data_IF_076633899556
#
_entry.id   IF_076633899556
#
_cell.length_a   1.000
_cell.length_b   1.000
_cell.length_c   1.000
_cell.angle_alpha   90.00
_cell.angle_beta   90.00
_cell.angle_gamma   90.00
#
_symmetry.space_group_name_H-M   'P 1'
#
loop_
_entity.id
_entity.type
_entity.pdbx_description
1 polymer ?
#
# COMPACT_ATOMS: atom_id res chain seq x y z
N UNK A 1 -17.85 18.86 12.67
CA UNK A 1 -17.61 17.44 11.47
C UNK A 1 -16.17 17.16 11.65
N UNK A 2 -16.00 15.82 12.70
CA UNK A 2 -14.75 15.36 12.98
C UNK A 2 -13.80 15.38 11.74
N UNK A 3 -11.98 15.70 12.03
CA UNK A 3 -11.12 15.13 11.13
C UNK A 3 -11.25 13.63 10.24
N UNK A 4 -11.43 12.95 11.01
CA UNK A 4 -11.85 11.57 10.83
C UNK A 4 -13.05 11.38 9.84
N UNK A 5 -13.89 12.16 9.91
CA UNK A 5 -15.48 12.04 9.13
C UNK A 5 -15.24 12.62 8.15
N UNK A 6 -14.66 13.76 7.76
CA UNK A 6 -14.15 14.55 6.43
C UNK A 6 -13.19 13.54 5.86
N UNK A 7 -12.12 13.03 6.22
CA UNK A 7 -11.31 12.27 5.89
C UNK A 7 -12.12 11.18 4.82
N UNK A 8 -12.65 9.69 5.95
CA UNK A 8 -13.53 9.34 5.13
C UNK A 8 -14.60 9.64 3.83
N UNK A 9 -15.42 10.57 4.11
CA UNK A 9 -16.03 11.11 2.97
C UNK A 9 -15.73 11.72 1.59
N UNK A 10 -13.94 12.10 1.85
CA UNK A 10 -13.21 12.24 1.39
C UNK A 10 -12.87 10.92 0.12
N UNK A 11 -12.19 10.11 0.99
CA UNK A 11 -11.77 8.86 0.20
C UNK A 11 -12.83 7.99 -0.10
N UNK A 12 -14.32 7.79 0.39
CA UNK A 12 -15.33 7.23 -0.72
C UNK A 12 -15.54 7.81 -1.55
N UNK A 13 -15.91 9.34 -1.63
CA UNK A 13 -15.87 10.02 -2.68
C UNK A 13 -14.93 9.53 -3.78
N UNK A 14 -13.55 9.55 -3.24
CA UNK A 14 -12.52 9.12 -4.73
C UNK A 14 -12.58 7.88 -5.02
N UNK A 15 -12.63 6.82 -3.89
CA UNK A 15 -13.46 5.36 -4.55
C UNK A 15 -14.16 5.30 -5.40
N UNK A 16 -15.70 6.32 -5.58
CA UNK A 16 -16.80 6.43 -5.78
C UNK A 16 -16.52 6.83 -7.24
N UNK A 17 -15.76 7.90 -7.22
CA UNK A 17 -14.94 8.41 -8.77
C UNK A 17 -14.24 7.20 -9.48
N UNK A 18 -13.29 7.06 -8.93
CA UNK A 18 -12.25 5.98 -9.54
C UNK A 18 -13.11 4.89 -9.73
N UNK A 19 -13.75 4.12 -9.05
CA UNK A 19 -14.28 2.54 -9.59
C UNK A 19 -15.93 2.72 -9.05
N UNK A 20 -16.56 3.72 -10.40
CA UNK A 20 -17.65 3.94 -10.33
C UNK A 20 -18.92 2.52 -10.07
N UNK A 21 -18.40 0.97 -10.77
CA UNK A 21 -18.90 0.10 -10.37
C UNK A 21 -19.06 -0.49 -8.75
N UNK A 22 -20.03 -0.48 -8.72
CA UNK A 22 -20.54 -0.91 -7.58
C UNK A 22 -20.21 -2.46 -7.22
N UNK A 23 -20.09 -3.51 -8.50
CA UNK A 23 -19.27 -4.96 -8.00
C UNK A 23 -17.63 -4.80 -8.04
N UNK A 24 -17.21 -3.79 -8.47
CA UNK A 24 -15.59 -3.60 -8.47
C UNK A 24 -15.48 -3.22 -6.93
N UNK A 25 -16.18 -1.94 -6.40
CA UNK A 25 -16.43 -1.88 -4.84
C UNK A 25 -16.49 -2.83 -3.91
N UNK A 26 -17.42 -3.60 -4.08
CA UNK A 26 -17.39 -4.98 -3.25
C UNK A 26 -16.35 -5.98 -3.38
N UNK A 27 -15.97 -6.46 -4.49
CA UNK A 27 -14.35 -7.22 -4.80
C UNK A 27 -13.49 -6.92 -3.97
N UNK A 28 -13.55 -5.32 -3.94
CA UNK A 28 -12.05 -4.83 -3.30
C UNK A 28 -12.42 -4.73 -1.65
N UNK A 29 -13.76 -4.78 -1.69
CA UNK A 29 -13.74 -5.18 -0.09
C UNK A 29 -13.71 -6.55 0.97
N UNK A 30 -13.86 -7.23 -0.11
CA UNK A 30 -13.75 -8.91 -0.09
C UNK A 30 -12.36 -9.31 -0.12
N UNK A 31 -11.22 -8.76 -1.15
CA UNK A 31 -9.95 -8.62 -1.23
C UNK A 31 -8.77 -8.15 0.20
N UNK A 32 -9.59 -6.62 0.55
CA UNK A 32 -9.38 -6.30 1.44
C UNK A 32 -9.48 -6.86 3.06
N UNK A 33 -10.48 -7.63 2.85
CA UNK A 33 -11.00 -8.34 4.32
C UNK A 33 -10.23 -9.70 4.44
N UNK A 34 -9.36 -10.50 3.36
CA UNK A 34 -8.52 -11.13 3.65
C UNK A 34 -7.25 -11.08 3.66
N UNK A 35 -7.09 -9.60 3.30
CA UNK A 35 -5.59 -9.03 3.20
C UNK A 35 -5.55 -9.03 4.92
N UNK A 36 -6.65 -8.22 5.49
CA UNK A 36 -6.68 -8.22 7.13
C UNK A 36 -6.58 -9.53 7.45
N UNK A 37 -6.49 -10.70 7.20
CA UNK A 37 -6.84 -12.01 7.89
C UNK A 37 -5.64 -12.51 7.80
N UNK A 38 -4.84 -12.43 6.16
CA UNK A 38 -3.31 -12.94 6.04
C UNK A 38 -2.14 -11.98 5.21
N UNK A 39 -2.60 -11.08 5.67
CA UNK A 39 -1.47 -10.10 5.42
C UNK A 39 -1.02 -10.42 3.68
N UNK A 40 -1.76 -11.20 2.95
CA UNK A 40 -1.08 -11.37 1.72
C UNK A 40 -1.70 -10.08 1.03
N UNK A 41 -1.12 -9.51 0.15
CA UNK A 41 -0.83 -8.12 -0.87
C UNK A 41 -1.61 -8.51 -2.12
N UNK A 42 -0.99 -9.76 -2.60
CA UNK A 42 -1.26 -10.23 -4.36
C UNK A 42 -2.31 -10.02 -4.88
N UNK A 43 -3.24 -10.14 -4.56
CA UNK A 43 -4.85 -10.42 -4.86
C UNK A 43 -5.28 -8.79 -5.07
N UNK A 44 -4.38 -7.53 -4.03
CA UNK A 44 -4.88 -6.67 -4.02
C UNK A 44 -3.84 -5.57 -5.64
N UNK A 45 -2.76 -6.00 -5.30
CA UNK A 45 -1.53 -5.52 -6.03
C UNK A 45 -2.45 -6.08 -7.98
N UNK A 46 -2.77 -7.42 -8.01
CA UNK A 46 -3.41 -7.28 -9.24
C UNK A 46 -4.96 -6.77 -9.65
N UNK A 47 -5.36 -6.45 -8.58
CA UNK A 47 -6.81 -5.72 -8.97
C UNK A 47 -6.14 -4.51 -9.29
N UNK A 48 -5.37 -3.97 -8.29
CA UNK A 48 -4.69 -2.14 -8.98
C UNK A 48 -4.08 -2.44 -10.23
N UNK A 49 -3.05 -3.61 -10.88
CA UNK A 49 -2.79 -3.18 -12.23
C UNK A 49 -3.81 -3.87 -13.04
N UNK A 50 -4.60 -4.54 -12.70
CA UNK A 50 -5.76 -4.97 -13.92
C UNK A 50 -7.50 -4.38 -14.26
N UNK A 51 -7.62 -3.58 -13.21
CA UNK A 51 -8.66 -2.57 -13.19
C UNK A 51 -8.36 -1.63 -12.46
N UNK A 52 -7.52 -0.94 -11.74
CA UNK A 52 -7.77 0.09 -10.78
C UNK A 52 -7.06 1.41 -11.43
N UNK A 53 -5.75 0.83 -12.21
CA UNK A 53 -5.14 1.47 -12.89
C UNK A 53 -4.85 1.64 -14.40
N UNK A 54 -5.82 1.30 -14.91
CA UNK A 54 -6.76 1.18 -16.41
C UNK A 54 -7.68 2.66 -16.85
N UNK A 55 -7.88 3.13 -15.28
CA UNK A 55 -8.76 4.48 -15.79
C UNK A 55 -7.65 5.36 -15.74
N UNK A 56 -6.38 5.86 -15.30
CA UNK A 56 -5.15 6.46 -15.47
C UNK A 56 -4.97 6.49 -16.88
N UNK A 57 -5.15 7.65 -17.40
CA UNK A 57 -4.76 8.20 -18.90
C UNK A 57 -3.13 8.33 -18.87
N UNK A 58 -2.24 8.76 -20.21
CA UNK A 58 -1.07 9.06 -20.50
C UNK A 58 -0.76 10.37 -19.62
N UNK A 59 -2.04 11.43 -19.56
CA UNK A 59 -1.30 12.44 -18.74
C UNK A 59 -1.43 12.59 -17.20
N UNK A 60 -1.87 11.41 -16.41
CA UNK A 60 -1.72 10.97 -15.06
C UNK A 60 -0.58 10.01 -14.73
N UNK A 61 -0.03 9.61 -16.01
CA UNK A 61 1.31 9.04 -16.09
C UNK A 61 2.57 10.18 -15.78
N UNK A 62 2.41 11.17 -16.48
CA UNK A 62 3.76 11.93 -16.28
C UNK A 62 3.92 13.01 -14.96
N UNK A 63 2.59 13.22 -14.57
CA UNK A 63 2.56 13.84 -12.38
C UNK A 63 2.59 12.76 -11.98
N UNK A 64 2.34 11.31 -12.31
CA UNK A 64 2.14 10.14 -11.16
C UNK A 64 3.89 10.23 -10.46
N UNK A 65 3.10 9.73 -9.12
CA UNK A 65 4.47 9.67 -8.26
C UNK A 65 4.03 8.53 -7.06
N UNK A 66 4.86 8.17 -6.12
CA UNK A 66 4.31 7.70 -4.77
C UNK A 66 3.34 7.90 -4.07
N UNK A 67 2.63 9.14 -4.13
CA UNK A 67 1.31 9.92 -3.67
C UNK A 67 0.14 9.00 -4.38
N UNK A 68 0.91 9.37 -5.57
CA UNK A 68 -0.49 8.68 -6.64
C UNK A 68 -0.83 6.98 -6.14
N UNK A 69 0.31 6.76 -5.89
CA UNK A 69 0.31 5.14 -5.59
C UNK A 69 -0.35 4.92 -4.26
N UNK A 70 0.17 5.86 -3.12
CA UNK A 70 -0.44 5.71 -1.71
C UNK A 70 -1.59 5.65 -2.06
N UNK A 71 -2.40 6.99 -2.42
CA UNK A 71 -3.69 7.59 -2.44
C UNK A 71 -4.61 6.31 -3.07
N UNK A 72 -4.05 5.32 -3.85
CA UNK A 72 -4.83 4.44 -5.02
C UNK A 72 -4.67 3.51 -3.90
N UNK A 73 -4.11 3.04 -3.49
CA UNK A 73 -4.08 1.94 -2.07
C UNK A 73 -5.20 1.75 -0.89
N UNK A 74 -4.63 3.25 -0.48
CA UNK A 74 -5.63 4.23 0.72
C UNK A 74 -6.62 3.35 0.12
N UNK A 75 -7.21 3.54 -0.87
CA UNK A 75 -8.69 3.78 -1.23
C UNK A 75 -9.32 2.06 -1.45
N UNK A 76 -8.51 1.49 -1.52
CA UNK A 76 -8.94 -0.18 -1.77
C UNK A 76 -8.77 -0.33 -0.20
N UNK A 77 -7.51 0.26 0.51
CA UNK A 77 -7.19 -0.67 2.13
C UNK A 77 -8.02 0.41 3.09
N UNK A 78 -8.70 1.58 2.64
CA UNK A 78 -9.23 1.73 3.79
C UNK A 78 -10.68 1.30 4.81
N UNK A 79 -10.31 0.96 5.66
CA UNK A 79 -11.28 0.67 6.83
C UNK A 79 -11.16 1.40 7.91
N UNK A 80 -12.42 2.22 8.61
CA UNK A 80 -12.00 3.08 9.65
C UNK A 80 -12.75 2.35 10.72
N UNK A 81 -13.86 1.28 10.40
CA UNK A 81 -14.26 0.48 11.63
C UNK A 81 -13.38 -0.30 12.04
N UNK A 82 -12.87 -1.01 12.05
CA UNK A 82 -11.54 -1.74 12.63
C UNK A 82 -10.33 -1.12 12.46
N UNK A 83 -9.83 0.17 11.44
CA UNK A 83 -8.42 0.33 11.91
C UNK A 83 -8.29 2.04 12.39
N UNK A 84 -7.32 2.52 13.06
CA UNK A 84 -6.76 3.37 13.13
C UNK A 84 -6.48 3.80 12.31
N UNK A 85 -5.97 4.16 11.23
CA UNK A 85 -5.28 4.52 9.67
C UNK A 85 -4.73 6.28 9.85
N UNK A 86 -3.47 5.85 9.59
CA UNK A 86 -2.72 7.24 9.96
C UNK A 86 -1.95 7.32 8.54
N UNK A 87 -1.97 8.25 8.25
CA UNK A 87 -1.09 8.85 6.55
C UNK A 87 -0.30 10.32 6.92
N UNK A 88 -0.62 11.22 8.03
CA UNK A 88 -0.15 12.04 8.04
C UNK A 88 0.06 12.72 9.48
N UNK A 89 1.34 12.71 9.96
CA UNK A 89 2.14 13.29 11.20
C UNK A 89 1.63 13.46 11.95
N UNK A 90 1.74 13.22 13.36
CA UNK A 90 2.10 14.05 14.91
C UNK A 90 3.52 13.52 15.61
N UNK A 91 4.52 13.98 15.70
CA UNK A 91 5.94 13.54 16.12
C UNK A 91 6.62 12.81 15.09
N UNK A 92 8.08 14.31 14.60
CA UNK A 92 9.43 13.60 14.07
C UNK A 92 9.67 13.26 13.01
N UNK A 93 8.10 13.82 11.78
CA UNK A 93 8.67 13.92 10.17
C UNK A 93 8.81 12.75 9.84
N UNK A 94 9.40 11.49 10.10
CA UNK A 94 9.33 10.09 9.35
C UNK A 94 8.71 9.13 9.80
N UNK A 95 7.34 9.31 8.72
CA UNK A 95 6.02 7.92 9.26
C UNK A 95 6.33 6.98 8.28
N UNK A 96 5.93 5.80 8.07
CA UNK A 96 5.38 4.99 6.82
C UNK A 96 4.44 5.28 6.29
N UNK A 97 4.61 5.39 5.20
CA UNK A 97 3.08 5.64 4.35
C UNK A 97 2.14 5.69 4.38
N UNK A 98 1.63 4.50 4.80
CA UNK A 98 0.46 4.03 5.85
C UNK A 98 0.56 3.12 6.71
N UNK A 99 -0.33 3.86 8.08
CA UNK A 99 -0.21 3.05 8.73
C UNK A 99 -1.73 2.50 8.85
N UNK A 100 -1.68 0.97 9.73
CA UNK A 100 -3.07 0.56 9.78
C UNK A 100 -3.15 -0.19 10.81
N UNK A 101 -3.44 0.51 12.18
CA UNK A 101 -3.58 -0.42 13.73
C UNK A 101 -4.93 -0.26 13.87
N UNK A 102 -5.01 -1.91 13.96
CA UNK A 102 -6.45 -2.23 14.82
C UNK A 102 -6.59 -1.16 16.33
N UNK A 103 -7.57 -0.92 15.97
CA UNK A 103 -8.47 0.04 17.19
C UNK A 103 -8.32 -1.51 18.56
N UNK A 104 -7.79 -0.72 19.76
CA UNK A 104 -7.89 -1.09 20.68
C UNK A 104 -8.90 -2.15 21.48
N UNK A 105 -10.56 -1.79 21.06
CA UNK A 105 -11.82 -2.51 20.88
C UNK A 105 -11.74 -3.80 20.09
N UNK A 106 -11.07 -3.69 19.02
CA UNK A 106 -11.33 -4.50 17.99
C UNK A 106 -9.86 -5.82 18.07
N UNK A 107 -9.09 -5.73 19.36
CA UNK A 107 -7.67 -6.53 19.19
C UNK A 107 -7.90 -8.82 19.59
N UNK A 108 -9.46 -8.64 19.73
CA UNK A 108 -9.74 -9.97 19.96
C UNK A 108 -9.97 -10.47 18.76
N UNK A 109 -10.52 -9.76 17.70
CA UNK A 109 -10.18 -10.38 16.27
C UNK A 109 -8.80 -10.75 15.27
N UNK A 110 -9.23 -12.22 14.91
CA UNK A 110 -7.66 -12.61 14.26
C UNK A 110 -7.20 -11.47 13.19
N UNK A 111 -7.09 -10.63 13.07
CA UNK A 111 -6.34 -9.11 12.12
C UNK A 111 -4.99 -8.78 12.66
N UNK A 112 -4.77 -8.39 11.48
CA UNK A 112 -2.99 -7.83 12.01
C UNK A 112 -2.87 -6.38 11.72
N UNK A 113 -1.88 -5.44 12.27
CA UNK A 113 -1.75 -4.35 12.09
C UNK A 113 -0.49 -4.25 10.50
N UNK A 114 -0.59 -3.10 9.71
CA UNK A 114 0.08 -3.11 8.55
C UNK A 114 0.61 -1.66 8.76
N UNK A 115 1.94 -1.64 8.18
CA UNK A 115 2.88 -0.75 8.04
C UNK A 115 3.45 -0.52 6.62
N UNK A 116 2.94 0.26 5.89
CA UNK A 116 3.24 0.25 4.37
C UNK A 116 4.04 1.04 4.14
N UNK A 117 4.86 1.11 2.68
CA UNK A 117 6.20 1.82 2.43
C UNK A 117 5.78 1.88 1.37
N UNK A 118 5.19 2.87 0.19
CA UNK A 118 5.12 3.07 -1.46
C UNK A 118 6.17 4.07 -1.87
N UNK A 119 6.93 2.87 -2.97
CA UNK A 119 8.14 3.73 -3.85
C UNK A 119 7.31 3.52 -5.57
N UNK A 120 7.78 4.34 -6.34
CA UNK A 120 7.50 4.83 -7.45
C UNK A 120 8.69 4.70 -8.73
N UNK A 121 8.63 3.92 -9.36
CA UNK A 121 9.55 4.28 -10.82
C UNK A 121 8.43 4.56 -12.07
N UNK A 122 9.24 5.12 -12.74
CA UNK A 122 8.72 5.70 -14.17
C UNK A 122 9.33 4.54 -14.45
N UNK A 123 8.85 4.12 -16.26
CA UNK A 123 9.20 3.52 -17.05
C UNK A 123 10.55 3.48 -17.82
N UNK A 124 10.76 5.18 -17.50
CA UNK A 124 12.23 5.53 -18.09
C UNK A 124 12.93 5.08 -17.01
N UNK A 125 12.60 5.31 -15.61
CA UNK A 125 13.46 4.71 -14.62
C UNK A 125 14.11 3.52 -14.72
N UNK A 126 12.98 2.13 -15.19
CA UNK A 126 13.25 0.86 -15.59
C UNK A 126 13.85 0.38 -16.72
N UNK A 127 13.83 1.67 -17.96
CA UNK A 127 14.35 1.83 -19.26
C UNK A 127 13.57 0.39 -20.18
N UNK A 128 11.94 0.28 -19.96
CA UNK A 128 11.57 -0.80 -20.56
C UNK A 128 9.60 0.49 -20.65
N UNK A 129 9.36 -0.23 -21.62
CA UNK A 129 7.88 -0.30 -22.46
C UNK A 129 6.83 -0.48 -21.34
N UNK A 130 5.55 0.10 -21.13
CA UNK A 130 4.48 -1.06 -20.43
C UNK A 130 4.50 -2.26 -20.86
N UNK A 131 4.64 -2.50 -22.16
CA UNK A 131 3.77 -3.58 -22.84
C UNK A 131 5.44 -4.67 -22.73
N UNK A 132 6.74 -4.22 -22.27
CA UNK A 132 7.46 -5.33 -22.03
C UNK A 132 7.88 -5.82 -21.18
N UNK A 133 7.17 -4.49 -19.38
CA UNK A 133 7.00 -4.99 -18.50
C UNK A 133 5.70 -6.03 -18.08
N UNK A 134 4.79 -6.09 -19.29
CA UNK A 134 3.75 -6.84 -18.50
C UNK A 134 4.51 -8.62 -19.05
N UNK A 135 5.13 -8.45 -19.96
CA UNK A 135 5.60 -9.94 -20.31
C UNK A 135 6.23 -10.48 -19.09
N UNK A 136 7.57 -9.54 -18.25
CA UNK A 136 7.94 -9.74 -17.11
C UNK A 136 7.24 -10.96 -16.22
N UNK A 137 8.05 -12.02 -16.15
CA UNK A 137 7.20 -12.67 -14.49
C UNK A 137 7.59 -11.58 -12.76
N UNK A 138 6.85 -12.04 -12.45
CA UNK A 138 6.96 -11.52 -11.11
C UNK A 138 8.52 -11.52 -10.82
N UNK A 139 9.24 -12.62 -10.86
CA UNK A 139 10.42 -12.77 -10.70
C UNK A 139 11.57 -11.86 -11.48
N UNK A 140 11.35 -11.85 -12.32
CA UNK A 140 12.19 -11.00 -13.58
C UNK A 140 12.15 -9.25 -13.18
N UNK A 141 10.73 -9.37 -13.08
CA UNK A 141 10.66 -7.76 -12.72
C UNK A 141 11.32 -7.55 -11.08
N UNK A 142 10.95 -8.26 -10.21
CA UNK A 142 11.86 -7.93 -8.72
C UNK A 142 13.04 -8.12 -8.61
N UNK A 143 14.01 -8.31 -9.85
CA UNK A 143 15.29 -8.55 -10.37
C UNK A 143 15.79 -7.42 -10.94
N UNK A 144 14.99 -6.91 -11.54
CA UNK A 144 15.38 -5.20 -11.86
C UNK A 144 16.37 -4.58 -11.03
N UNK A 145 17.03 -3.66 -11.60
CA UNK A 145 17.97 -3.06 -10.74
C UNK A 145 17.44 -1.77 -9.70
N UNK A 146 16.46 -1.53 -10.65
CA UNK A 146 16.28 0.08 -9.69
C UNK A 146 14.75 -0.61 -8.86
N UNK A 147 14.19 -1.80 -9.36
CA UNK A 147 12.77 -2.19 -8.58
C UNK A 147 14.01 -2.74 -6.92
N UNK A 148 15.08 -3.12 -7.15
CA UNK A 148 15.79 -3.98 -6.02
C UNK A 148 16.05 -2.96 -5.02
N UNK A 149 16.47 -1.79 -5.92
CA UNK A 149 17.42 -0.25 -5.03
C UNK A 149 15.64 0.39 -4.31
N UNK A 150 14.96 0.37 -4.45
CA UNK A 150 13.13 0.72 -4.06
C UNK A 150 12.78 -0.55 -2.78
N UNK A 151 12.99 -1.35 -3.25
CA UNK A 151 13.02 -2.39 -2.45
C UNK A 151 13.70 -2.37 -1.32
N UNK A 152 14.51 -2.35 -1.34
CA UNK A 152 15.74 -2.31 -0.18
C UNK A 152 15.59 -0.59 0.58
N UNK A 153 15.68 0.21 -0.08
CA UNK A 153 15.50 1.63 0.44
C UNK A 153 13.55 1.40 1.15
N UNK A 154 13.20 1.11 0.69
CA UNK A 154 11.50 1.41 1.52
C UNK A 154 11.78 0.18 2.94
N UNK A 155 12.62 -1.11 2.92
CA UNK A 155 12.96 -2.28 3.75
C UNK A 155 13.26 -1.45 4.87
N UNK A 156 14.75 -0.70 4.88
CA UNK A 156 15.40 0.19 5.57
C UNK A 156 14.52 0.95 6.41
N UNK A 157 13.63 2.01 5.27
CA UNK A 157 12.33 2.42 5.89
C UNK A 157 11.55 1.90 6.80
N UNK A 158 10.96 0.73 6.75
CA UNK A 158 10.02 -0.08 7.76
C UNK A 158 10.35 -0.65 8.86
N UNK A 159 11.58 -0.57 8.52
CA UNK A 159 12.95 -1.36 9.58
C UNK A 159 12.92 -0.67 10.74
N UNK A 160 13.43 0.86 10.49
CA UNK A 160 13.78 1.95 11.30
C UNK A 160 11.93 2.50 12.19
N UNK A 161 11.13 2.57 11.33
CA UNK A 161 9.84 2.45 11.46
C UNK A 161 9.31 1.75 12.95
N UNK A 162 9.90 0.67 12.52
CA UNK A 162 9.37 -0.40 13.35
C UNK A 162 10.19 -0.53 14.88
N UNK A 163 11.13 -0.17 14.84
CA UNK A 163 11.99 -0.11 15.83
C UNK A 163 11.23 1.44 17.07
N UNK A 164 10.93 2.38 16.38
CA UNK A 164 10.81 3.52 16.61
C UNK A 164 8.95 3.11 17.21
N UNK A 165 8.26 2.54 16.42
CA UNK A 165 6.85 2.26 17.24
C UNK A 165 6.92 1.35 18.28
N UNK A 166 7.83 0.11 18.08
CA UNK A 166 7.93 -0.99 19.16
C UNK A 166 8.63 -0.25 20.75
N UNK A 167 9.27 1.10 20.41
CA UNK A 167 9.38 2.23 22.12
C UNK A 167 8.10 2.41 22.26
N UNK A 168 7.48 3.13 21.26
CA UNK A 168 6.24 3.42 21.63
C UNK A 168 4.76 2.85 22.20
N UNK A 169 4.81 1.71 22.12
CA UNK A 169 3.38 0.73 22.09
C UNK A 169 3.97 -0.48 22.76
N UNK A 170 3.36 -1.17 24.27
CA UNK A 170 4.14 -2.17 24.69
C UNK A 170 3.78 -3.39 24.20
N UNK A 171 4.26 -4.44 23.97
CA UNK A 171 4.28 -5.54 23.39
C UNK A 171 2.43 -6.40 23.08
N UNK A 172 2.77 -6.89 21.82
CA UNK A 172 1.46 -7.71 21.57
C UNK A 172 1.23 -7.14 20.23
N UNK A 173 1.80 -6.13 19.17
CA UNK A 173 1.39 -5.88 18.13
C UNK A 173 1.55 -7.18 17.20
N UNK A 174 0.45 -7.44 16.02
CA UNK A 174 0.64 -8.37 15.14
C UNK A 174 1.00 -7.61 13.62
N UNK A 175 2.22 -7.04 13.86
CA UNK A 175 2.36 -6.32 13.06
C UNK A 175 3.05 -6.61 11.75
N UNK A 176 2.66 -6.37 10.31
CA UNK A 176 3.68 -6.88 8.88
C UNK A 176 4.18 -5.90 8.73
N UNK A 177 5.24 -5.53 7.65
CA UNK A 177 6.34 -4.37 7.21
C UNK A 177 5.76 -4.59 5.85
N UNK A 178 5.55 -3.93 5.07
CA UNK A 178 4.98 -4.12 3.64
C UNK A 178 5.68 -3.37 2.43
N UNK A 179 6.49 -3.63 1.75
CA UNK A 179 7.10 -2.93 0.88
C UNK A 179 6.32 -3.08 -0.61
N UNK A 180 5.84 -1.76 -1.08
CA UNK A 180 5.20 -2.11 -2.10
C UNK A 180 6.14 -0.74 -2.92
N UNK A 181 6.33 -1.58 -4.67
CA UNK A 181 6.83 -0.75 -5.36
C UNK A 181 6.29 -0.88 -7.09
N UNK A 182 5.70 0.59 -7.26
CA UNK A 182 4.82 0.39 -8.58
C UNK A 182 5.37 0.79 -9.45
N UNK A 183 5.55 -0.17 -10.82
CA UNK A 183 6.33 0.58 -11.68
C UNK A 183 5.44 0.69 -13.24
N UNK A 184 5.39 2.31 -13.00
CA UNK A 184 4.57 3.06 -13.60
C UNK A 184 3.02 2.76 -12.83
N UNK A 185 1.85 2.28 -13.70
CA UNK A 185 0.57 1.91 -13.55
C UNK A 185 0.33 0.24 -13.92
N UNK A 186 1.41 -0.23 -14.71
CA UNK A 186 1.69 -1.09 -15.26
C UNK A 186 2.26 -2.72 -14.42
N UNK A 187 2.65 -2.57 -13.53
CA UNK A 187 3.05 -3.55 -12.45
C UNK A 187 3.34 -2.86 -11.10
N UNK A 188 3.34 -3.91 -10.51
CA UNK A 188 3.47 -3.41 -8.84
C UNK A 188 4.16 -5.25 -8.46
N UNK A 189 5.46 -4.88 -7.38
CA UNK A 189 5.98 -5.62 -6.77
C UNK A 189 5.51 -5.10 -5.68
N UNK A 190 5.26 -6.27 -4.06
CA UNK A 190 5.22 -6.51 -2.89
C UNK A 190 6.18 -7.41 -2.19
N UNK A 191 6.90 -6.64 -1.24
CA UNK A 191 7.51 -7.96 -0.46
C UNK A 191 7.07 -7.59 1.19
N UNK A 192 6.78 -9.03 2.12
CA UNK A 192 6.70 -8.49 3.89
C UNK A 192 8.33 -8.36 3.79
N UNK A 193 8.61 -7.44 5.28
CA UNK A 193 9.12 -7.06 5.14
C UNK A 193 9.38 -7.78 6.59
N UNK A 194 10.67 -8.20 7.22
CA UNK A 194 10.86 -9.24 8.33
C UNK A 194 12.84 -8.57 9.00
N UNK A 195 12.63 -8.54 10.14
CA UNK A 195 14.56 -8.73 10.67
C UNK A 195 14.61 -9.45 10.03
N UNK A 196 15.65 -9.82 9.44
CA UNK A 196 16.59 -10.84 9.50
C UNK A 196 16.57 -11.70 11.06
N UNK A 197 16.38 -12.99 10.83
CA UNK A 197 16.96 -13.52 12.24
C UNK A 197 18.26 -13.98 12.03
N UNK A 198 19.17 -13.35 11.99
CA UNK A 198 20.67 -13.19 11.97
C UNK A 198 20.89 -14.63 12.90
#
# INVERSE_FOLDING_TARGET
MSKKVVRKLYVEHLFKRLLPQDTERETTRVLARNFYQNGDLQPICDFMTQRYFKVFDNRDYKTADELTIKTAFLTVLFDDVWYIMDSETVLDRRYADLTMMLRPDCRYLPLRDFLFEFKYLKLSDVKKSGAELKELSLFELENLEAVKEKLAESEGQLLDYQMRLESKYSDGLKLQLISVVAVGFERVVWKRVSRGLD
#
